data_IF_390904388471
#
_entry.id   IF_390904388471
#
_cell.length_a   1.000
_cell.length_b   1.000
_cell.length_c   1.000
_cell.angle_alpha   90.00
_cell.angle_beta   90.00
_cell.angle_gamma   90.00
#
_symmetry.space_group_name_H-M   'P 1'
#
loop_
_entity.id
_entity.type
_entity.pdbx_description
1 polymer ?
#
# COMPACT_ATOMS: atom_id res chain seq x y z
N UNK A 1 13.02 10.97 -26.79
CA UNK A 1 14.63 11.09 -25.75
C UNK A 1 15.07 9.97 -24.86
N UNK A 2 15.98 9.15 -25.37
CA UNK A 2 16.20 8.42 -24.52
C UNK A 2 17.28 9.16 -23.21
N UNK A 3 17.12 7.79 -21.86
CA UNK A 3 17.57 8.65 -20.39
C UNK A 3 19.50 8.56 -20.68
N UNK A 4 19.79 8.05 -21.09
CA UNK A 4 21.09 8.03 -21.49
C UNK A 4 20.92 8.98 -22.31
N UNK A 5 20.72 10.29 -23.22
CA UNK A 5 20.95 11.15 -23.81
C UNK A 5 20.67 12.65 -22.87
N UNK A 6 20.08 12.44 -21.62
CA UNK A 6 20.03 13.51 -20.60
C UNK A 6 21.47 14.00 -19.44
N UNK A 7 21.52 15.17 -19.51
CA UNK A 7 22.56 15.64 -18.72
C UNK A 7 22.78 15.26 -17.24
N UNK A 8 24.03 15.21 -16.59
CA UNK A 8 23.60 14.42 -15.19
C UNK A 8 23.19 15.68 -14.59
N UNK A 9 23.32 16.73 -14.71
CA UNK A 9 22.60 17.97 -14.01
C UNK A 9 21.08 17.76 -14.06
N UNK A 10 20.29 17.07 -14.57
CA UNK A 10 19.15 16.95 -14.58
C UNK A 10 18.65 15.49 -14.52
N UNK A 11 19.52 14.58 -13.53
CA UNK A 11 19.09 13.30 -13.09
C UNK A 11 19.31 13.02 -11.46
N UNK A 12 18.64 12.19 -11.56
CA UNK A 12 18.41 12.42 -10.16
C UNK A 12 19.76 11.71 -9.42
N UNK A 13 20.54 11.80 -8.76
CA UNK A 13 21.95 11.12 -7.95
C UNK A 13 20.92 9.78 -7.03
N UNK A 14 21.07 8.71 -7.32
CA UNK A 14 21.16 7.34 -6.49
C UNK A 14 22.28 6.84 -5.27
N UNK A 15 23.82 7.61 -6.02
CA UNK A 15 24.98 7.17 -4.95
C UNK A 15 24.67 7.61 -4.02
N UNK A 16 24.22 8.83 -3.37
CA UNK A 16 23.72 9.14 -1.66
C UNK A 16 23.01 8.18 -1.30
N UNK A 17 22.30 7.04 -1.73
CA UNK A 17 21.76 5.89 -1.02
C UNK A 17 22.52 4.42 -1.13
N UNK A 18 23.25 4.03 -2.18
CA UNK A 18 23.96 3.19 -2.42
C UNK A 18 24.49 3.64 -3.62
N UNK A 19 26.23 3.89 -3.54
CA UNK A 19 27.07 3.97 -4.11
C UNK A 19 27.00 2.98 -5.49
N UNK A 20 26.31 1.78 -5.58
CA UNK A 20 26.47 0.68 -6.16
C UNK A 20 25.83 -0.53 -5.55
N UNK A 21 25.46 -1.46 -6.34
CA UNK A 21 24.58 -2.78 -6.22
C UNK A 21 25.42 -3.65 -5.30
N UNK A 22 27.14 -3.54 -5.21
CA UNK A 22 27.70 -4.26 -4.31
C UNK A 22 28.03 -3.34 -2.66
N UNK A 23 27.48 -2.15 -2.64
CA UNK A 23 27.03 -1.45 -1.05
C UNK A 23 26.05 -2.27 -0.73
N UNK A 24 24.95 -2.29 -2.34
CA UNK A 24 23.49 -2.74 -1.37
C UNK A 24 23.52 -4.05 -0.88
N UNK A 25 24.23 -5.03 -1.24
CA UNK A 25 24.02 -6.24 -1.26
C UNK A 25 25.01 -6.76 0.26
N UNK A 26 25.82 -6.00 0.69
CA UNK A 26 26.04 -6.10 1.91
C UNK A 26 24.93 -5.53 3.21
N UNK A 27 24.56 -4.48 2.95
CA UNK A 27 23.44 -4.01 3.82
C UNK A 27 21.68 -5.10 3.43
N UNK A 28 22.00 -5.67 2.38
CA UNK A 28 20.90 -7.35 2.14
C UNK A 28 21.71 -8.40 2.90
N UNK A 29 22.66 -8.64 3.05
CA UNK A 29 22.98 -9.35 3.98
C UNK A 29 23.29 -9.25 5.18
N UNK A 30 23.58 -8.13 5.74
CA UNK A 30 22.83 -7.24 6.89
C UNK A 30 21.87 -7.56 7.58
N UNK A 31 20.49 -7.11 7.02
CA UNK A 31 18.82 -6.99 7.38
C UNK A 31 18.74 -8.91 7.18
N UNK A 32 19.42 -9.98 6.57
CA UNK A 32 19.39 -11.35 6.14
C UNK A 32 19.53 -12.09 7.77
N UNK A 33 20.73 -11.47 8.55
CA UNK A 33 21.32 -11.74 10.03
C UNK A 33 20.58 -11.10 11.04
N UNK A 34 20.54 -9.68 10.48
CA UNK A 34 19.15 -9.51 11.86
C UNK A 34 17.83 -10.11 11.46
N UNK A 35 17.38 -10.37 10.79
CA UNK A 35 16.19 -11.07 10.51
C UNK A 35 16.15 -12.43 11.69
N UNK A 36 17.26 -13.11 11.47
CA UNK A 36 17.52 -14.49 12.15
C UNK A 36 17.76 -14.01 13.22
N UNK A 37 18.18 -13.02 13.84
CA UNK A 37 18.82 -12.83 15.45
C UNK A 37 17.20 -12.04 15.98
N UNK A 38 16.48 -11.57 15.06
CA UNK A 38 14.71 -10.97 15.82
C UNK A 38 14.05 -11.92 15.70
N UNK A 39 14.61 -13.54 14.64
CA UNK A 39 13.38 -14.30 14.76
C UNK A 39 13.43 -15.33 16.31
N UNK A 40 14.74 -15.13 16.68
CA UNK A 40 15.65 -15.43 18.01
C UNK A 40 14.96 -15.29 19.46
N UNK A 41 14.33 -14.21 18.64
CA UNK A 41 13.89 -13.32 20.45
C UNK A 41 11.93 -13.79 20.59
N UNK A 42 12.10 -15.13 19.95
CA UNK A 42 10.31 -15.76 20.04
C UNK A 42 10.60 -16.37 21.86
N UNK A 43 9.43 -15.99 22.33
CA UNK A 43 8.99 -16.17 23.76
C UNK A 43 9.95 -15.74 24.42
N UNK A 44 10.73 -14.86 24.47
CA UNK A 44 11.60 -13.69 25.29
C UNK A 44 10.80 -12.77 26.22
N UNK A 45 9.23 -12.34 25.20
CA UNK A 45 9.41 -10.99 25.51
C UNK A 45 8.41 -10.93 27.14
N UNK A 46 9.14 -11.95 27.89
CA UNK A 46 8.77 -11.85 29.22
C UNK A 46 9.65 -11.09 29.90
N UNK A 47 10.69 -11.04 29.05
CA UNK A 47 11.88 -10.29 29.86
C UNK A 47 11.81 -8.56 29.48
N UNK A 48 11.79 -7.78 30.02
CA UNK A 48 11.78 -6.54 29.97
C UNK A 48 13.02 -5.54 29.02
N UNK A 49 14.21 -6.15 29.63
CA UNK A 49 15.30 -5.90 28.36
C UNK A 49 15.75 -6.80 27.47
N UNK A 50 15.14 -7.84 27.08
CA UNK A 50 14.74 -8.76 25.64
C UNK A 50 13.93 -8.04 25.10
N UNK A 51 12.93 -7.32 25.51
CA UNK A 51 11.91 -6.77 24.34
C UNK A 51 12.39 -5.14 24.44
N UNK A 52 12.91 -4.76 24.90
CA UNK A 52 13.87 -3.33 24.39
C UNK A 52 15.05 -3.77 23.46
N UNK A 53 15.55 -4.68 24.01
CA UNK A 53 16.65 -5.18 22.99
C UNK A 53 16.17 -5.68 21.17
N UNK A 54 14.59 -6.24 21.68
CA UNK A 54 14.02 -6.52 20.11
C UNK A 54 13.80 -5.17 19.56
N UNK A 55 13.08 -4.30 20.12
CA UNK A 55 12.76 -3.05 19.52
C UNK A 55 14.10 -2.13 18.36
N UNK A 56 15.12 -2.39 19.17
CA UNK A 56 16.60 -1.58 18.86
C UNK A 56 16.90 -2.27 17.67
N UNK A 57 16.99 -3.68 18.13
CA UNK A 57 17.41 -4.46 16.74
C UNK A 57 16.19 -4.41 15.53
N UNK A 58 15.03 -4.49 15.92
CA UNK A 58 13.94 -4.29 14.48
C UNK A 58 14.30 -2.49 13.83
N UNK A 59 14.43 -1.83 14.67
CA UNK A 59 14.46 -0.50 14.32
C UNK A 59 15.71 -0.06 13.70
N UNK A 60 16.90 -0.74 13.65
CA UNK A 60 18.09 -1.21 13.20
C UNK A 60 17.69 -1.61 11.55
N UNK A 61 16.97 -2.92 11.56
CA UNK A 61 17.02 -3.34 10.70
C UNK A 61 16.16 -2.68 9.52
N UNK A 62 14.97 -2.47 10.05
CA UNK A 62 13.86 -1.21 9.36
C UNK A 62 14.89 -0.57 8.56
N UNK A 63 15.38 0.58 9.31
CA UNK A 63 16.37 1.73 8.70
C UNK A 63 17.33 1.14 7.39
N UNK A 64 17.77 0.27 7.76
CA UNK A 64 18.21 -0.43 6.51
C UNK A 64 17.67 -0.79 5.78
N UNK A 65 15.73 -1.80 6.09
CA UNK A 65 15.47 -2.10 4.99
C UNK A 65 14.74 -0.83 3.95
N UNK A 66 14.69 0.07 4.36
CA UNK A 66 14.07 1.24 3.96
C UNK A 66 15.09 1.47 2.56
N UNK A 67 16.26 1.74 2.85
CA UNK A 67 17.34 1.75 1.81
C UNK A 67 17.60 0.77 0.88
N UNK A 68 17.03 -0.49 1.49
CA UNK A 68 17.08 -1.79 0.40
C UNK A 68 16.35 -1.75 -0.74
N UNK A 69 15.09 -0.98 0.13
CA UNK A 69 13.62 -1.25 -0.89
C UNK A 69 13.75 -0.08 -1.83
N UNK A 70 14.33 1.38 -1.45
CA UNK A 70 13.88 2.38 -2.17
C UNK A 70 14.74 2.29 -2.98
N UNK A 71 16.27 1.68 -3.17
CA UNK A 71 17.48 1.86 -3.98
C UNK A 71 16.72 1.37 -5.50
N UNK A 72 16.67 -0.14 -5.77
CA UNK A 72 15.89 -0.49 -6.69
C UNK A 72 14.56 0.18 -7.05
N UNK A 73 13.95 0.19 -6.19
CA UNK A 73 12.46 1.24 -6.86
C UNK A 73 12.84 2.22 -7.46
N UNK A 74 13.63 3.41 -7.28
CA UNK A 74 14.03 4.50 -7.47
C UNK A 74 14.19 4.62 -8.84
N UNK A 75 15.34 3.17 -9.05
CA UNK A 75 16.18 3.08 -10.08
C UNK A 75 15.26 2.68 -11.29
N UNK A 76 14.68 1.68 -10.60
CA UNK A 76 13.03 1.43 -11.93
C UNK A 76 11.98 2.49 -11.90
N UNK A 77 11.98 3.27 -11.39
CA UNK A 77 11.12 4.28 -11.52
C UNK A 77 11.93 6.01 -12.68
N UNK A 78 13.23 5.14 -12.66
CA UNK A 78 14.01 6.09 -13.51
C UNK A 78 14.09 5.41 -14.88
N UNK A 79 13.68 4.26 -14.60
CA UNK A 79 14.38 3.26 -16.05
C UNK A 79 13.33 1.89 -15.87
N UNK A 80 11.65 2.22 -16.20
CA UNK A 80 10.88 1.31 -15.87
C UNK A 80 11.70 -0.79 -16.91
N UNK A 81 12.45 -0.11 -17.85
CA UNK A 81 13.06 -1.36 -18.22
C UNK A 81 14.30 -2.37 -18.20
N UNK A 82 14.75 -1.45 -17.25
CA UNK A 82 16.07 -1.63 -16.14
C UNK A 82 15.65 -3.10 -15.66
N UNK A 83 16.70 -3.95 -16.04
CA UNK A 83 16.14 -5.39 -15.98
C UNK A 83 17.26 -5.67 -14.62
N UNK A 84 18.39 -4.77 -14.31
CA UNK A 84 18.92 -4.90 -12.66
C UNK A 84 17.98 -4.41 -11.74
N UNK A 85 17.55 -3.26 -12.27
CA UNK A 85 16.62 -2.67 -10.62
C UNK A 85 15.55 -3.63 -10.54
N UNK A 86 15.37 -3.92 -11.66
CA UNK A 86 13.77 -5.03 -11.63
C UNK A 86 14.33 -6.50 -10.95
N UNK A 87 15.47 -6.73 -10.64
CA UNK A 87 16.02 -8.07 -10.50
C UNK A 87 16.33 -7.81 -9.00
N UNK A 88 17.08 -6.52 -8.38
CA UNK A 88 17.47 -6.06 -7.23
C UNK A 88 15.84 -5.73 -6.06
N UNK A 89 14.44 -5.17 -7.04
CA UNK A 89 13.65 -5.20 -6.74
C UNK A 89 12.83 -6.50 -6.01
N UNK A 90 12.73 -7.39 -6.43
CA UNK A 90 12.27 -8.81 -6.39
C UNK A 90 13.18 -9.26 -5.24
N UNK A 91 14.63 -9.48 -4.96
CA UNK A 91 15.32 -9.77 -4.41
C UNK A 91 14.65 -9.35 -2.62
N UNK A 92 14.43 -7.82 -2.92
CA UNK A 92 14.25 -6.96 -1.73
C UNK A 92 12.80 -7.55 -1.03
N UNK A 93 11.91 -7.85 -2.26
CA UNK A 93 10.19 -7.98 -1.82
C UNK A 93 10.49 -9.72 -1.31
N UNK A 94 11.46 -10.57 -1.97
CA UNK A 94 11.21 -11.59 -1.12
C UNK A 94 11.85 -11.76 0.16
N UNK A 95 13.03 -11.08 0.50
CA UNK A 95 13.28 -10.97 2.07
C UNK A 95 12.26 -10.30 2.40
N UNK A 96 11.83 -9.07 2.39
CA UNK A 96 10.74 -9.00 2.89
C UNK A 96 9.32 -9.55 3.24
N UNK A 97 9.25 -10.70 2.52
CA UNK A 97 7.84 -11.72 2.72
C UNK A 97 8.56 -12.66 3.28
N UNK A 98 9.78 -12.88 3.75
CA UNK A 98 10.94 -14.04 5.05
C UNK A 98 10.55 -13.22 5.96
N UNK A 99 10.84 -12.41 6.28
CA UNK A 99 10.75 -11.30 7.45
C UNK A 99 9.60 -11.20 8.09
N UNK A 100 8.28 -10.52 7.56
CA UNK A 100 7.00 -10.72 7.33
C UNK A 100 6.78 -12.21 8.06
N UNK A 101 7.09 -13.35 7.29
CA UNK A 101 6.47 -14.44 7.94
C UNK A 101 7.78 -15.41 9.09
N UNK A 102 8.61 -14.81 9.34
CA UNK A 102 9.55 -15.42 10.45
C UNK A 102 9.13 -14.63 11.38
N UNK A 103 8.90 -13.36 11.66
CA UNK A 103 8.29 -12.54 12.70
C UNK A 103 6.75 -12.30 13.17
N UNK A 104 6.18 -12.66 12.24
CA UNK A 104 4.70 -12.86 12.27
C UNK A 104 4.05 -13.17 13.65
N UNK A 105 4.81 -13.92 14.52
CA UNK A 105 4.64 -14.11 15.81
C UNK A 105 4.61 -12.95 16.72
N UNK A 106 5.42 -11.75 16.32
CA UNK A 106 5.67 -10.72 16.97
C UNK A 106 4.46 -10.22 18.07
N UNK A 107 3.99 -9.24 16.97
CA UNK A 107 1.94 -9.30 17.64
C UNK A 107 1.55 -10.05 18.91
N UNK A 108 1.50 -11.41 18.30
CA UNK A 108 0.83 -12.53 18.97
C UNK A 108 1.49 -12.20 20.74
N UNK A 109 2.99 -12.58 20.72
CA UNK A 109 4.22 -12.31 21.94
C UNK A 109 3.50 -10.64 22.43
N UNK A 110 3.73 -9.56 22.05
CA UNK A 110 3.01 -8.55 22.69
C UNK A 110 1.69 -8.37 23.29
N UNK A 111 0.94 -9.39 22.95
CA UNK A 111 -0.66 -8.99 23.01
C UNK A 111 -0.61 -10.17 24.36
N UNK A 112 0.53 -11.13 24.46
CA UNK A 112 0.17 -12.40 25.37
C UNK A 112 0.93 -11.86 26.43
N UNK A 113 1.82 -10.40 26.49
CA UNK A 113 2.36 -10.11 27.84
C UNK A 113 2.20 -8.79 28.09
N UNK A 114 0.49 -8.79 27.68
CA UNK A 114 0.44 -6.87 27.59
C UNK A 114 0.42 -6.57 28.84
N UNK A 115 0.14 -6.81 29.79
CA UNK A 115 -0.05 -6.34 31.28
C UNK A 115 1.47 -6.20 31.67
N UNK A 116 2.21 -6.71 31.40
CA UNK A 116 3.24 -6.19 31.92
C UNK A 116 4.06 -5.33 31.20
N UNK A 117 3.92 -5.38 29.85
CA UNK A 117 4.43 -4.17 28.91
C UNK A 117 3.77 -2.93 28.98
N UNK A 118 2.46 -2.78 29.19
CA UNK A 118 1.92 -1.47 29.81
C UNK A 118 2.31 -1.17 31.21
N UNK A 119 3.17 -1.41 31.46
CA UNK A 119 3.79 -0.70 32.95
C UNK A 119 5.40 -0.60 32.49
N UNK A 120 6.08 -1.50 31.87
CA UNK A 120 7.22 -1.51 30.63
C UNK A 120 7.54 0.29 30.21
N UNK A 121 6.38 0.55 29.45
CA UNK A 121 6.09 1.55 28.45
C UNK A 121 5.77 2.25 29.10
N UNK A 122 5.92 2.78 30.38
CA UNK A 122 5.90 4.19 30.89
C UNK A 122 7.30 4.39 31.28
N UNK A 123 8.43 3.77 31.23
CA UNK A 123 9.58 4.21 31.33
C UNK A 123 10.17 4.99 30.42
N UNK A 124 11.37 5.45 30.35
CA UNK A 124 11.90 6.62 29.24
C UNK A 124 12.14 5.38 28.30
N UNK A 125 12.95 4.99 28.45
CA UNK A 125 13.85 3.46 27.75
C UNK A 125 12.87 3.13 26.45
N UNK A 126 11.43 3.21 26.90
CA UNK A 126 10.71 2.91 26.17
C UNK A 126 9.41 4.01 24.87
N UNK A 127 10.23 5.50 25.09
CA UNK A 127 9.36 6.52 24.75
C UNK A 127 9.02 6.32 22.92
N UNK A 128 9.81 6.03 22.38
CA UNK A 128 10.09 5.89 21.16
C UNK A 128 8.93 4.77 20.47
N UNK A 129 9.11 3.74 21.47
CA UNK A 129 8.04 2.65 21.22
C UNK A 129 7.00 2.75 21.86
N UNK A 130 5.79 3.54 22.51
CA UNK A 130 4.88 3.66 23.65
C UNK A 130 4.16 3.98 22.61
N UNK A 131 3.69 4.64 21.58
CA UNK A 131 2.38 5.16 21.21
C UNK A 131 2.28 4.02 19.94
N UNK A 132 3.32 3.03 19.56
CA UNK A 132 3.29 1.69 18.61
C UNK A 132 2.39 1.13 19.32
N UNK A 133 2.52 0.73 20.68
CA UNK A 133 2.08 -0.50 21.59
C UNK A 133 0.85 0.08 22.11
N UNK A 134 0.78 1.29 22.53
CA UNK A 134 -0.83 1.67 22.95
C UNK A 134 -1.60 1.32 21.59
N UNK A 135 -0.86 2.02 20.05
CA UNK A 135 -2.20 1.91 18.99
C UNK A 135 -2.03 0.18 18.80
N UNK A 136 -1.50 -0.67 18.87
CA UNK A 136 -1.78 -2.60 18.95
C UNK A 136 -2.45 -2.81 20.28
N UNK A 137 -2.55 -2.33 21.45
CA UNK A 137 -3.32 -3.00 22.06
C UNK A 137 -4.51 -2.47 21.69
N UNK A 138 -4.41 -1.29 21.26
CA UNK A 138 -5.98 -0.73 21.23
C UNK A 138 -6.45 -1.15 20.06
N UNK A 139 -6.23 -1.42 19.06
CA UNK A 139 -7.04 -1.96 17.82
C UNK A 139 -6.99 -3.49 18.14
N UNK A 140 -6.18 -3.93 19.22
CA UNK A 140 -6.62 -5.60 19.41
C UNK A 140 -8.06 -5.64 19.44
N UNK A 141 -8.30 -4.79 20.28
CA UNK A 141 -10.07 -4.93 21.03
C UNK A 141 -11.20 -4.49 18.98
N UNK A 142 -10.46 -4.50 18.17
CA UNK A 142 -10.96 -4.49 16.63
C UNK A 142 -10.53 -6.02 15.97
N UNK A 143 -9.38 -6.67 16.80
CA UNK A 143 -9.50 -7.84 15.90
C UNK A 143 -10.47 -9.40 16.19
N UNK A 144 -11.14 -9.94 14.96
CA UNK A 144 -11.55 -10.92 15.65
C UNK A 144 -11.12 -12.03 16.12
N UNK A 145 -12.13 -13.00 16.85
CA UNK A 145 -11.56 -14.67 17.14
C UNK A 145 -11.16 -14.90 16.08
N UNK A 146 -10.76 -16.17 16.10
CA UNK A 146 -10.05 -17.21 14.73
C UNK A 146 -10.83 -17.75 14.23
N UNK A 147 -11.99 -18.37 14.94
CA UNK A 147 -13.40 -18.94 13.95
C UNK A 147 -14.04 -17.94 13.21
N UNK A 148 -14.16 -16.38 13.88
CA UNK A 148 -15.14 -15.13 13.09
C UNK A 148 -14.25 -14.30 11.70
N UNK A 149 -12.63 -14.73 12.31
CA UNK A 149 -11.69 -13.71 11.01
C UNK A 149 -11.72 -15.33 10.32
N UNK A 150 -12.10 -16.58 10.34
CA UNK A 150 -11.78 -17.70 9.12
C UNK A 150 -13.19 -17.33 8.59
N UNK A 151 -14.64 -16.95 9.64
CA UNK A 151 -15.59 -16.76 8.58
C UNK A 151 -15.77 -15.83 7.80
N UNK A 152 -15.12 -14.57 7.90
CA UNK A 152 -14.87 -13.46 7.09
C UNK A 152 -13.98 -13.44 5.81
N UNK A 153 -12.92 -14.72 5.74
CA UNK A 153 -11.88 -14.70 5.05
C UNK A 153 -12.74 -15.43 3.96
N UNK A 154 -13.61 -16.31 4.05
CA UNK A 154 -14.68 -16.89 3.53
C UNK A 154 -15.77 -16.13 2.32
N UNK A 155 -15.91 -14.21 2.88
CA UNK A 155 -16.69 -13.96 2.43
C UNK A 155 -15.60 -12.84 1.85
N UNK A 156 -14.49 -12.52 1.87
CA UNK A 156 -13.55 -11.69 1.11
C UNK A 156 -13.98 -11.79 -0.38
N UNK A 157 -14.30 -12.64 -1.19
CA UNK A 157 -15.03 -12.40 -2.46
C UNK A 157 -15.85 -11.68 -2.90
N UNK A 158 -16.70 -11.81 -1.94
CA UNK A 158 -18.07 -11.22 -2.19
C UNK A 158 -17.81 -9.50 -1.59
N UNK A 159 -17.02 -9.52 -0.74
CA UNK A 159 -16.87 -7.96 -0.12
C UNK A 159 -16.14 -7.83 -1.38
N UNK A 160 -15.07 -7.76 -2.33
CA UNK A 160 -14.72 -7.01 -3.38
C UNK A 160 -15.70 -7.22 -4.74
N UNK A 161 -16.86 -8.05 -5.00
CA UNK A 161 -17.26 -7.98 -6.14
C UNK A 161 -18.20 -6.83 -6.54
N UNK A 162 -18.45 -6.01 -5.50
CA UNK A 162 -18.91 -4.91 -5.61
C UNK A 162 -18.27 -3.87 -6.42
N UNK A 163 -17.03 -3.77 -5.89
CA UNK A 163 -15.94 -2.67 -6.55
C UNK A 163 -15.34 -3.34 -8.05
N UNK A 164 -15.32 -4.40 -8.02
CA UNK A 164 -15.06 -5.09 -9.70
C UNK A 164 -16.04 -4.54 -10.60
N UNK A 165 -17.58 -5.29 -10.54
CA UNK A 165 -19.12 -4.90 -11.16
C UNK A 165 -18.98 -3.01 -11.18
N UNK A 166 -18.55 -2.47 -10.45
CA UNK A 166 -18.10 -0.74 -10.61
C UNK A 166 -17.44 -0.40 -11.71
N UNK A 167 -16.14 -1.00 -11.57
CA UNK A 167 -15.13 -0.90 -12.51
C UNK A 167 -15.50 -1.39 -14.05
N UNK A 168 -16.34 -2.52 -14.06
CA UNK A 168 -16.96 -3.83 -15.27
C UNK A 168 -17.65 -2.76 -16.09
N UNK A 169 -19.03 -1.90 -15.53
CA UNK A 169 -20.02 -1.44 -15.96
C UNK A 169 -19.60 0.36 -15.96
N UNK A 170 -18.30 1.50 -15.58
CA UNK A 170 -17.84 2.35 -15.78
C UNK A 170 -16.92 2.29 -16.51
N UNK A 171 -16.08 1.14 -16.60
CA UNK A 171 -14.66 1.45 -17.52
C UNK A 171 -14.95 0.45 -18.81
N UNK A 172 -14.71 -0.78 -18.54
CA UNK A 172 -14.44 -1.73 -19.29
C UNK A 172 -16.35 -2.29 -20.29
N UNK A 173 -17.21 -2.22 -20.16
CA UNK A 173 -18.18 -2.45 -21.05
C UNK A 173 -19.00 -0.84 -21.21
N UNK A 174 -18.47 0.01 -21.66
CA UNK A 174 -19.14 1.35 -22.31
C UNK A 174 -17.90 1.32 -23.67
N UNK A 175 -19.35 1.88 -24.57
CA UNK A 175 -19.47 2.41 -25.71
C UNK A 175 -19.09 3.68 -25.49
N UNK A 176 -17.97 4.72 -25.76
CA UNK A 176 -17.36 5.76 -25.70
C UNK A 176 -18.40 6.45 -27.01
N UNK A 177 -19.51 7.23 -26.59
CA UNK A 177 -19.66 8.39 -27.85
C UNK A 177 -18.94 9.25 -28.01
N UNK A 178 -18.86 9.82 -29.44
CA UNK A 178 -18.15 10.74 -29.86
C UNK A 178 -18.41 11.90 -29.96
N UNK A 179 -17.78 13.10 -29.98
CA UNK A 179 -18.59 14.85 -30.18
C UNK A 179 -17.79 15.52 -31.16
N UNK A 180 -18.14 16.47 -32.01
CA UNK A 180 -17.72 17.29 -32.54
C UNK A 180 -17.33 18.33 -31.94
N UNK A 181 -16.29 19.02 -31.53
CA UNK A 181 -15.95 20.35 -30.83
C UNK A 181 -16.07 21.55 -32.36
N UNK A 182 -16.48 22.63 -31.86
CA UNK A 182 -16.15 23.54 -32.44
C UNK A 182 -15.34 24.23 -32.84
N UNK A 183 -14.18 23.61 -32.82
CA UNK A 183 -12.70 23.18 -33.94
C UNK A 183 -13.02 22.18 -34.82
N UNK A 184 -13.53 21.87 -34.84
CA UNK A 184 -13.79 20.29 -35.89
C UNK A 184 -13.55 19.24 -35.74
N UNK A 185 -12.55 19.58 -34.32
CA UNK A 185 -11.80 17.84 -33.73
C UNK A 185 -13.24 17.22 -33.76
N UNK A 186 -13.06 15.50 -33.70
CA UNK A 186 -13.73 14.75 -33.31
C UNK A 186 -13.17 14.05 -31.90
N UNK A 187 -13.83 13.74 -30.66
CA UNK A 187 -13.27 13.37 -29.52
C UNK A 187 -14.14 12.46 -28.95
N UNK A 188 -13.73 11.39 -28.56
CA UNK A 188 -13.98 10.48 -28.31
C UNK A 188 -14.23 10.58 -26.78
N UNK A 189 -15.65 10.30 -25.60
CA UNK A 189 -15.81 11.15 -24.53
C UNK A 189 -15.48 9.89 -23.43
N UNK A 190 -14.55 9.76 -23.14
CA UNK A 190 -13.27 8.74 -22.74
C UNK A 190 -13.14 9.46 -21.08
N UNK A 191 -13.19 9.09 -19.79
CA UNK A 191 -12.84 10.01 -18.96
C UNK A 191 -11.76 11.35 -18.75
N UNK A 192 -10.67 10.31 -19.77
CA UNK A 192 -9.23 10.97 -19.66
C UNK A 192 -9.66 12.25 -20.91
N UNK A 193 -10.33 12.10 -21.83
CA UNK A 193 -10.64 13.28 -22.86
C UNK A 193 -11.86 14.08 -22.14
N UNK A 194 -12.21 13.74 -21.27
CA UNK A 194 -13.47 14.88 -20.61
C UNK A 194 -12.96 15.30 -19.32
N UNK A 195 -11.52 14.94 -18.54
CA UNK A 195 -11.02 16.14 -17.73
C UNK A 195 -9.76 17.07 -18.62
N UNK A 196 -9.57 16.46 -20.05
CA UNK A 196 -8.49 17.70 -20.20
C UNK A 196 -9.53 18.52 -21.17
N UNK A 197 -10.38 18.01 -21.83
CA UNK A 197 -11.35 19.33 -22.29
C UNK A 197 -12.01 20.35 -21.35
N UNK A 198 -12.38 19.74 -19.81
CA UNK A 198 -12.89 20.65 -19.15
C UNK A 198 -11.76 21.44 -18.53
N UNK A 199 -10.39 21.10 -18.81
CA UNK A 199 -9.28 22.01 -17.65
C UNK A 199 -8.24 22.86 -19.30
N UNK A 200 -8.62 22.55 -20.66
CA UNK A 200 -8.05 23.47 -21.28
C UNK A 200 -8.78 23.61 -22.39
N UNK A 201 -9.64 23.57 -22.84
CA UNK A 201 -10.95 24.15 -23.97
C UNK A 201 -11.93 25.35 -23.32
N UNK A 202 -11.56 26.77 -24.22
CA UNK A 202 -12.14 28.27 -23.44
C UNK A 202 -13.36 27.44 -24.19
N UNK A 203 -13.62 27.05 -24.57
CA UNK A 203 -15.26 27.43 -25.14
C UNK A 203 -16.07 26.36 -24.19
N UNK A 204 -17.30 27.55 -23.69
CA UNK A 204 -18.03 27.04 -23.02
C UNK A 204 -19.13 25.94 -23.57
N UNK A 205 -19.13 26.13 -24.31
CA UNK A 205 -20.30 25.44 -25.17
C UNK A 205 -19.80 23.63 -25.52
N UNK A 206 -18.77 23.59 -25.95
CA UNK A 206 -17.75 22.48 -25.80
C UNK A 206 -17.54 21.77 -24.40
N UNK A 207 -17.47 22.39 -23.12
CA UNK A 207 -17.43 22.00 -21.94
C UNK A 207 -18.27 21.55 -22.02
N UNK A 208 -19.81 21.89 -22.49
CA UNK A 208 -20.86 22.19 -21.84
C UNK A 208 -21.56 20.70 -22.28
N UNK A 209 -21.37 20.91 -24.14
CA UNK A 209 -21.30 19.17 -24.77
C UNK A 209 -20.27 17.96 -24.31
N UNK A 210 -19.63 17.98 -23.79
CA UNK A 210 -18.44 17.07 -23.44
C UNK A 210 -19.17 16.62 -22.11
N UNK A 211 -19.58 17.41 -21.38
CA UNK A 211 -20.27 17.20 -19.75
C UNK A 211 -21.21 16.41 -20.05
N UNK A 212 -22.73 17.08 -20.58
CA UNK A 212 -24.08 16.46 -21.03
C UNK A 212 -23.57 15.02 -21.52
N UNK A 213 -22.96 14.91 -22.28
CA UNK A 213 -22.46 13.68 -23.26
C UNK A 213 -21.84 12.69 -22.66
N UNK A 214 -21.01 13.11 -21.61
CA UNK A 214 -20.39 11.70 -20.74
C UNK A 214 -21.07 11.44 -19.44
N UNK A 215 -22.38 12.55 -18.85
CA UNK A 215 -23.08 12.08 -17.99
C UNK A 215 -24.33 11.38 -18.58
N UNK A 216 -24.17 11.11 -19.62
CA UNK A 216 -25.34 10.54 -19.86
C UNK A 216 -25.05 8.89 -20.23
N UNK A 217 -23.83 8.92 -19.82
CA UNK A 217 -23.25 6.68 -20.12
C UNK A 217 -23.71 6.91 -18.28
N UNK A 218 -23.57 7.90 -17.50
CA UNK A 218 -24.35 7.31 -16.18
C UNK A 218 -25.57 7.26 -15.94
N UNK A 219 -26.03 8.30 -16.57
CA UNK A 219 -27.59 8.39 -16.27
C UNK A 219 -28.53 6.82 -17.00
N UNK A 220 -28.08 6.15 -18.32
CA UNK A 220 -28.12 5.23 -18.78
C UNK A 220 -28.25 4.20 -18.12
N UNK A 221 -26.84 4.25 -16.89
CA UNK A 221 -26.27 2.89 -16.09
C UNK A 221 -26.96 3.57 -14.30
N UNK A 222 -27.65 4.16 -14.15
CA UNK A 222 -28.37 5.00 -13.12
C UNK A 222 -28.56 3.85 -11.82
N UNK A 223 -29.88 3.11 -12.13
CA UNK A 223 -30.41 1.93 -11.40
C UNK A 223 -29.52 1.01 -11.26
N UNK A 224 -28.83 0.49 -12.05
CA UNK A 224 -27.81 -0.63 -11.51
C UNK A 224 -26.44 -0.38 -11.03
N UNK A 225 -25.82 1.26 -10.99
CA UNK A 225 -24.60 2.04 -10.08
C UNK A 225 -25.66 2.36 -8.75
N UNK A 226 -27.01 2.86 -8.73
CA UNK A 226 -27.60 2.78 -7.12
C UNK A 226 -27.59 1.38 -6.68
N UNK A 227 -27.92 0.16 -6.76
CA UNK A 227 -27.70 -0.62 -6.56
C UNK A 227 -26.26 -1.27 -6.26
N UNK A 228 -25.10 -1.20 -7.10
CA UNK A 228 -23.70 -0.87 -6.59
C UNK A 228 -23.78 -0.39 -5.03
N UNK A 229 -23.99 0.80 -5.14
CA UNK A 229 -23.77 1.50 -3.83
C UNK A 229 -24.73 1.14 -2.74
N UNK A 230 -26.00 0.51 -2.75
CA UNK A 230 -26.08 0.04 -2.08
C UNK A 230 -25.91 -1.50 -1.22
N UNK A 231 -25.40 -1.61 -2.02
CA UNK A 231 -24.74 -3.57 -1.92
C UNK A 231 -23.17 -3.12 -0.71
N UNK A 232 -22.61 -1.94 -1.41
CA UNK A 232 -21.27 -1.48 -0.86
C UNK A 232 -21.96 -0.78 0.79
N UNK A 233 -22.62 0.00 0.77
CA UNK A 233 -23.12 0.94 2.41
C UNK A 233 -23.26 -0.46 2.93
N UNK A 234 -24.23 -1.79 2.38
CA UNK A 234 -24.69 -3.00 3.03
C UNK A 234 -23.04 -3.53 3.92
N UNK A 235 -22.21 -3.93 2.94
CA UNK A 235 -21.07 -4.31 3.48
C UNK A 235 -19.84 -3.54 4.49
N UNK A 236 -20.14 -2.20 3.86
CA UNK A 236 -19.39 -1.40 5.05
C UNK A 236 -20.50 -1.51 6.60
N UNK A 237 -21.39 -1.27 6.68
CA UNK A 237 -22.10 -1.88 7.54
C UNK A 237 -22.20 -3.08 8.22
N UNK A 238 -21.85 -4.20 7.67
CA UNK A 238 -21.57 -5.45 8.52
C UNK A 238 -19.89 -5.11 8.78
N UNK A 239 -19.03 -4.78 8.42
CA UNK A 239 -17.26 -4.49 8.76
C UNK A 239 -17.23 -3.68 9.87
N UNK A 240 -18.17 -2.86 10.20
CA UNK A 240 -18.41 -1.48 11.38
C UNK A 240 -18.21 -2.42 12.52
N UNK A 241 -18.82 -3.75 12.58
CA UNK A 241 -18.19 -4.99 13.82
C UNK A 241 -17.02 -5.08 13.68
N UNK A 242 -16.05 -5.10 15.16
CA UNK A 242 -14.98 -4.83 15.37
C UNK A 242 -14.09 -5.59 14.07
N UNK A 243 -13.66 -5.33 12.97
CA UNK A 243 -12.59 -5.68 12.18
C UNK A 243 -12.04 -4.84 11.63
N UNK A 244 -10.62 -4.89 12.58
CA UNK A 244 -8.96 -4.17 11.87
C UNK A 244 -8.25 -5.50 11.26
N UNK A 245 -7.99 -5.39 10.40
CA UNK A 245 -6.57 -6.51 10.08
C UNK A 245 -5.38 -5.48 10.08
N UNK A 246 -5.03 -5.85 11.25
CA UNK A 246 -3.28 -4.85 10.86
C UNK A 246 -2.76 -5.71 10.39
N UNK A 247 -2.20 -4.81 9.34
CA UNK A 247 -1.04 -5.57 8.73
C UNK A 247 0.03 -4.39 9.11
N UNK A 248 0.89 -4.53 9.79
CA UNK A 248 2.31 -3.68 9.93
C UNK A 248 2.71 -4.30 8.81
N UNK A 249 3.49 -3.54 8.16
CA UNK A 249 4.77 -3.61 7.41
C UNK A 249 5.77 -3.88 8.18
#
# INVERSE_FOLDING_TARGET
MERSEIKQEYKWNLSDIYENYSAWEKDFEKVSELKKELAGFKGQFGNEGKLLEFFQKQEEMDKISYKLYRYPQLARDLNSSDKEAVEYLQKVQFLFAEISTELSWVNSGLVDNRENIEKWIEKKEFDDYRFGLKNLFRLQKHILEEKESKLLSYYSSFFSAPRSIYSEVTVTDVEWPQVTLSSGEKVDVTPANYSKILSTNRNQEDRKLMFQTFYTIYEKKKIRLGQFIIQFCKRELLQRKPTITIHFC
#
